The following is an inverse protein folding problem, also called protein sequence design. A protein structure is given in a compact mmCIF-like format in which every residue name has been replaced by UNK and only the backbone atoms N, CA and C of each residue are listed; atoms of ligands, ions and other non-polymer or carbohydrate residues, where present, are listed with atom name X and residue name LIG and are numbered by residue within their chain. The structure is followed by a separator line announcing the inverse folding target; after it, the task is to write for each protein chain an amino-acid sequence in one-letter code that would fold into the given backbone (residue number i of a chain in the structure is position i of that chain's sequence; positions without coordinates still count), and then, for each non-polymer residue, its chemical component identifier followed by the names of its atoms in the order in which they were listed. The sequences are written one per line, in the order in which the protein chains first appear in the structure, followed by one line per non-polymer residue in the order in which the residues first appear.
data_IF_269757763401
#
_entry.id   IF_269757763401
#
_cell.length_a   1.000
_cell.length_b   1.000
_cell.length_c   1.000
_cell.angle_alpha   90.00
_cell.angle_beta   90.00
_cell.angle_gamma   90.00
#
_symmetry.space_group_name_H-M   'P 1'
#
loop_
_entity.id
_entity.type
_entity.pdbx_description
1 polymer ?
#
# COMPACT_ATOMS: atom_id res chain seq x y z
N UNK A 1 34.87 50.76 1.92
CA UNK A 1 34.29 50.57 3.28
C UNK A 1 32.46 49.74 2.75
N UNK A 2 32.52 48.15 2.83
CA UNK A 2 31.57 47.70 2.49
C UNK A 2 30.82 47.42 3.68
N UNK A 3 29.12 48.14 3.48
CA UNK A 3 28.01 47.78 4.74
C UNK A 3 27.74 46.37 4.43
N UNK A 4 27.97 45.29 5.30
CA UNK A 4 27.12 43.66 5.37
C UNK A 4 26.01 44.17 5.70
N UNK A 5 24.75 43.66 5.20
CA UNK A 5 23.74 43.60 5.60
C UNK A 5 23.22 42.44 6.33
N UNK A 6 22.89 42.24 7.95
CA UNK A 6 22.73 41.50 8.43
C UNK A 6 21.14 40.61 8.21
N UNK A 7 20.81 39.42 7.80
CA UNK A 7 20.20 38.62 7.26
C UNK A 7 19.28 38.91 8.63
N UNK A 8 17.94 39.03 8.99
CA UNK A 8 17.27 38.89 9.56
C UNK A 8 16.61 37.22 9.78
N UNK A 9 17.03 36.48 10.76
CA UNK A 9 16.55 35.18 10.37
C UNK A 9 14.82 35.11 11.28
N UNK A 10 14.06 34.79 10.08
CA UNK A 10 12.27 34.70 10.94
C UNK A 10 12.68 33.56 12.02
N UNK A 11 12.43 33.98 13.50
CA UNK A 11 12.56 32.49 14.35
C UNK A 11 10.64 32.24 13.81
N UNK A 12 10.54 31.06 13.59
CA UNK A 12 9.31 29.98 13.48
C UNK A 12 8.54 30.28 14.62
N UNK A 13 7.39 30.91 14.71
CA UNK A 13 6.63 30.68 16.18
C UNK A 13 6.33 29.12 16.48
N UNK A 14 6.31 28.80 17.33
CA UNK A 14 5.99 27.47 18.00
C UNK A 14 4.61 27.38 17.89
N UNK A 15 4.43 26.29 17.00
CA UNK A 15 2.70 25.98 16.28
C UNK A 15 2.80 25.07 17.75
N UNK A 16 1.54 26.58 18.43
CA UNK A 16 0.34 25.58 19.84
C UNK A 16 -0.05 24.69 19.43
N UNK A 17 0.42 23.78 19.89
CA UNK A 17 -0.75 22.36 20.15
C UNK A 17 -1.92 22.38 20.76
N UNK A 18 -3.12 23.18 19.75
CA UNK A 18 -4.08 23.17 20.64
C UNK A 18 -5.03 22.09 20.75
N UNK A 19 -5.11 22.16 21.80
CA UNK A 19 -5.58 20.89 23.24
C UNK A 19 -6.97 20.56 22.52
N UNK A 20 -6.88 19.51 22.88
CA UNK A 20 -8.60 18.94 22.19
C UNK A 20 -9.51 18.93 23.22
N UNK A 21 -9.96 19.58 22.94
CA UNK A 21 -11.31 20.24 24.62
C UNK A 21 -12.64 19.32 23.92
N UNK A 22 -13.23 18.99 25.41
CA UNK A 22 -14.94 18.02 25.39
C UNK A 22 -15.55 19.07 25.95
N UNK A 23 -16.49 19.48 25.78
CA UNK A 23 -17.44 20.39 26.06
C UNK A 23 -19.53 19.93 25.52
N UNK A 24 -20.18 19.81 26.91
CA UNK A 24 -21.13 19.34 25.45
C UNK A 24 -21.74 18.53 25.38
N UNK A 25 -21.20 17.21 25.00
CA UNK A 25 -21.17 15.67 24.02
C UNK A 25 -20.65 16.62 22.81
N UNK A 26 -19.58 17.26 22.85
CA UNK A 26 -19.12 17.88 21.32
C UNK A 26 -17.69 17.66 21.80
N UNK A 27 -16.65 17.19 20.83
CA UNK A 27 -15.42 17.17 20.46
C UNK A 27 -14.94 18.42 19.98
N UNK A 28 -14.35 19.10 20.44
CA UNK A 28 -13.53 19.95 19.56
C UNK A 28 -12.02 19.67 19.37
N UNK A 29 -11.59 19.56 17.93
CA UNK A 29 -10.03 19.46 17.83
C UNK A 29 -9.54 20.35 16.46
N UNK A 30 -8.26 20.31 16.69
CA UNK A 30 -7.47 21.26 15.46
C UNK A 30 -7.06 20.38 14.31
N UNK A 31 -7.72 20.15 12.88
CA UNK A 31 -6.81 19.26 12.08
C UNK A 31 -6.47 20.33 10.31
N UNK A 32 -5.04 20.24 10.08
CA UNK A 32 -5.31 21.20 8.82
C UNK A 32 -5.29 22.75 9.33
N UNK A 33 -5.05 22.98 10.24
CA UNK A 33 -5.00 24.41 10.57
C UNK A 33 -6.36 25.06 11.26
N UNK A 34 -7.70 24.08 11.16
CA UNK A 34 -9.23 24.49 10.98
C UNK A 34 -9.80 23.41 12.20
N UNK A 35 -11.14 24.40 12.43
CA UNK A 35 -11.23 23.68 14.12
C UNK A 35 -12.82 22.57 13.16
N UNK A 36 -12.46 21.52 13.76
CA UNK A 36 -13.33 20.38 13.68
C UNK A 36 -14.17 20.24 14.67
N UNK A 37 -15.14 19.76 14.64
CA UNK A 37 -16.14 19.73 15.86
C UNK A 37 -16.52 18.38 15.39
N UNK A 38 -16.56 17.09 16.41
CA UNK A 38 -17.33 15.88 16.77
C UNK A 38 -18.24 15.80 17.73
N UNK A 39 -19.35 15.07 17.18
CA UNK A 39 -20.01 14.55 18.51
C UNK A 39 -19.38 13.44 19.45
N UNK A 40 -18.45 13.74 20.76
CA UNK A 40 -18.11 13.03 22.24
C UNK A 40 -18.45 11.47 22.15
N UNK A 41 -17.41 10.74 21.82
CA UNK A 41 -17.77 9.23 22.09
C UNK A 41 -17.42 9.18 23.23
N UNK A 42 -19.51 8.79 23.41
CA UNK A 42 -19.95 8.74 24.62
C UNK A 42 -18.99 7.57 25.38
N UNK A 43 -18.52 7.78 26.55
CA UNK A 43 -17.42 7.11 27.53
C UNK A 43 -17.93 5.70 26.94
N UNK A 44 -16.63 4.66 26.72
CA UNK A 44 -16.98 3.28 26.40
C UNK A 44 -17.55 2.67 27.83
N UNK A 45 -18.37 2.71 27.18
CA UNK A 45 -19.47 1.47 28.39
C UNK A 45 -18.60 0.41 28.80
N UNK A 46 -18.89 -0.14 30.39
CA UNK A 46 -18.46 -1.29 31.10
C UNK A 46 -18.16 -2.24 29.48
N UNK A 47 -17.30 -3.14 29.72
CA UNK A 47 -17.03 -4.17 28.95
C UNK A 47 -18.06 -4.92 28.78
N UNK A 48 -19.11 -5.23 29.19
CA UNK A 48 -20.28 -6.11 29.69
C UNK A 48 -21.72 -5.29 28.44
N UNK A 49 -21.26 -4.06 28.47
CA UNK A 49 -22.10 -2.82 27.58
C UNK A 49 -21.83 -3.53 26.25
N UNK A 50 -20.40 -3.67 26.32
CA UNK A 50 -19.43 -3.51 24.48
C UNK A 50 -19.74 -5.03 24.14
N UNK A 51 -19.76 -5.78 24.39
CA UNK A 51 -20.16 -7.40 24.66
C UNK A 51 -21.77 -7.43 24.30
N UNK A 52 -22.56 -7.08 25.19
CA UNK A 52 -23.94 -7.05 24.48
C UNK A 52 -24.13 -6.17 23.06
N UNK A 53 -23.44 -4.67 22.74
CA UNK A 53 -23.52 -4.34 21.69
C UNK A 53 -22.88 -5.02 20.34
N UNK A 54 -21.83 -6.44 20.73
CA UNK A 54 -21.15 -6.87 19.98
C UNK A 54 -22.23 -8.30 19.91
N UNK A 55 -22.74 -8.35 20.42
CA UNK A 55 -23.67 -9.75 20.28
C UNK A 55 -25.17 -9.37 19.35
N UNK A 56 -25.38 -8.17 19.41
CA UNK A 56 -26.24 -7.64 19.13
C UNK A 56 -26.28 -7.66 17.16
N UNK A 57 -25.05 -7.57 16.79
CA UNK A 57 -24.56 -7.47 15.63
C UNK A 57 -24.86 -8.21 14.68
N UNK A 58 -25.81 -8.28 13.48
CA UNK A 58 -25.94 -9.10 12.77
C UNK A 58 -24.90 -9.66 11.94
N UNK A 59 -25.09 -10.97 11.42
CA UNK A 59 -23.94 -11.80 10.54
C UNK A 59 -23.02 -10.88 9.76
N UNK A 60 -23.44 -10.55 8.58
CA UNK A 60 -23.39 -9.84 7.97
C UNK A 60 -22.38 -8.15 8.39
N UNK A 61 -22.93 -7.39 9.46
CA UNK A 61 -21.94 -6.40 10.28
C UNK A 61 -20.40 -7.20 11.09
N UNK A 62 -21.28 -8.64 11.39
CA UNK A 62 -19.84 -9.50 12.09
C UNK A 62 -18.74 -9.51 11.13
N UNK A 63 -19.31 -9.95 9.73
CA UNK A 63 -18.37 -10.10 8.75
C UNK A 63 -17.64 -8.99 8.00
N UNK A 64 -18.43 -7.66 8.21
CA UNK A 64 -18.07 -6.59 7.21
C UNK A 64 -16.39 -5.79 8.73
N UNK A 65 -16.87 -6.04 9.96
CA UNK A 65 -16.33 -6.00 10.85
C UNK A 65 -14.92 -6.38 10.61
N UNK A 66 -14.85 -8.09 10.38
CA UNK A 66 -13.41 -8.65 10.50
C UNK A 66 -13.08 -7.96 8.88
N UNK A 67 -13.31 -8.32 8.27
CA UNK A 67 -12.69 -7.79 6.85
C UNK A 67 -12.33 -6.87 6.95
N UNK A 68 -12.47 -5.65 7.53
CA UNK A 68 -12.29 -4.08 8.04
C UNK A 68 -11.10 -4.44 8.69
N UNK A 69 -10.91 -4.99 9.91
CA UNK A 69 -10.06 -5.54 10.59
C UNK A 69 -8.68 -5.96 10.39
N UNK A 70 -8.87 -7.09 9.14
CA UNK A 70 -7.77 -7.58 7.94
C UNK A 70 -7.61 -6.40 7.77
N UNK A 71 -8.41 -6.09 6.51
CA UNK A 71 -7.58 -5.03 5.46
C UNK A 71 -6.78 -3.54 6.72
N UNK A 72 -6.90 -3.34 7.60
CA UNK A 72 -6.50 -1.91 8.34
C UNK A 72 -5.10 -2.93 9.23
N UNK A 73 -5.24 -4.33 9.30
CA UNK A 73 -3.88 -5.01 9.71
C UNK A 73 -3.21 -4.96 8.43
N UNK A 74 -3.50 -5.17 7.12
CA UNK A 74 -2.60 -5.36 5.88
C UNK A 74 -2.20 -4.42 5.91
N UNK A 75 -2.72 -2.83 5.62
CA UNK A 75 -2.04 -2.04 5.46
C UNK A 75 -1.60 -0.99 6.41
N UNK A 76 -1.44 -1.58 8.02
CA UNK A 76 -0.47 -0.99 8.67
C UNK A 76 1.19 -2.08 8.76
N UNK A 77 0.57 -3.51 8.47
CA UNK A 77 1.85 -4.26 7.45
C UNK A 77 2.46 -3.21 6.20
N UNK A 78 1.88 -2.77 5.50
CA UNK A 78 2.64 -2.54 4.37
C UNK A 78 3.15 -0.99 4.50
N UNK A 79 2.67 -0.60 5.38
CA UNK A 79 2.99 0.63 5.63
C UNK A 79 4.31 0.97 6.39
N UNK A 80 4.13 -0.04 7.92
CA UNK A 80 5.19 -0.15 8.31
C UNK A 80 6.39 -1.17 8.16
N UNK A 81 6.26 -1.99 7.67
CA UNK A 81 7.27 -3.02 7.70
C UNK A 81 7.80 -2.94 6.30
N UNK A 82 7.53 -1.93 5.05
CA UNK A 82 7.73 -2.15 3.84
C UNK A 82 7.72 -0.52 3.68
N UNK A 83 8.91 -0.32 4.37
CA UNK A 83 8.73 1.08 4.28
C UNK A 83 9.65 1.75 2.40
N UNK A 84 8.88 2.38 2.37
CA UNK A 84 8.69 3.00 0.71
C UNK A 84 7.69 2.89 -0.20
N UNK A 85 6.41 1.68 0.08
CA UNK A 85 5.75 1.28 -0.23
C UNK A 85 4.46 2.49 -0.04
N UNK A 86 4.93 3.62 -0.04
CA UNK A 86 3.92 5.38 -0.25
C UNK A 86 3.27 5.32 -1.72
N UNK A 87 2.78 4.54 -2.50
CA UNK A 87 2.04 4.44 -3.39
C UNK A 87 0.59 4.66 -3.54
N UNK A 88 0.28 4.89 -2.49
CA UNK A 88 -1.24 5.51 -2.13
C UNK A 88 -1.73 7.20 -1.86
N UNK A 89 -0.13 7.64 -1.37
CA UNK A 89 0.17 8.15 -0.67
C UNK A 89 -0.19 9.97 -2.00
N UNK A 90 0.63 10.16 -2.75
CA UNK A 90 0.61 10.94 -3.89
C UNK A 90 -1.06 10.93 -4.39
N UNK A 91 -1.71 9.71 -4.75
CA UNK A 91 -2.96 9.77 -5.17
C UNK A 91 -3.61 10.36 -3.90
N UNK A 92 -3.76 10.33 -2.88
CA UNK A 92 -4.70 11.12 -2.06
C UNK A 92 -4.45 12.71 -1.66
N UNK A 93 -2.96 13.26 -2.31
CA UNK A 93 -2.66 14.40 -1.75
C UNK A 93 -3.48 15.65 -1.82
N UNK A 94 -4.19 15.64 -2.65
CA UNK A 94 -5.18 16.75 -3.26
C UNK A 94 -6.76 16.37 -2.68
N UNK A 95 -6.64 15.26 -2.35
CA UNK A 95 -8.54 14.55 -1.80
C UNK A 95 -8.51 14.56 -0.51
N UNK A 96 -9.70 14.33 0.23
CA UNK A 96 -10.18 14.75 1.65
C UNK A 96 -9.64 12.58 2.53
N UNK A 97 -9.53 11.75 1.43
CA UNK A 97 -9.23 10.87 1.89
C UNK A 97 -7.45 10.08 2.31
N UNK A 98 -7.72 9.59 3.24
CA UNK A 98 -5.97 9.39 3.71
C UNK A 98 -5.44 7.86 2.82
N UNK A 99 -4.31 7.61 2.79
CA UNK A 99 -3.44 6.38 2.00
C UNK A 99 -4.22 5.19 2.26
N UNK A 100 -4.30 5.10 3.71
CA UNK A 100 -5.10 4.04 4.24
C UNK A 100 -6.68 3.34 4.24
N UNK A 101 -7.08 5.03 3.83
CA UNK A 101 -8.51 4.28 3.88
C UNK A 101 -8.78 4.27 2.33
N UNK A 102 -7.94 4.87 1.30
CA UNK A 102 -8.14 4.17 -0.35
C UNK A 102 -7.83 3.12 -0.76
N UNK A 103 -6.45 2.79 0.38
CA UNK A 103 -6.19 1.46 0.33
C UNK A 103 -7.02 0.26 0.62
N UNK A 104 -7.63 0.59 1.77
CA UNK A 104 -9.24 -0.19 2.29
C UNK A 104 -10.06 -0.24 1.13
N UNK A 105 -10.68 1.40 0.75
CA UNK A 105 -12.14 1.04 -0.08
C UNK A 105 -11.48 0.41 -1.41
N UNK A 106 -10.54 0.30 -1.93
CA UNK A 106 -9.60 -0.60 -3.22
C UNK A 106 -9.75 -2.37 -3.04
N UNK A 107 -9.06 -2.52 -2.11
CA UNK A 107 -9.02 -3.74 -1.79
C UNK A 107 -9.94 -4.56 -0.93
N UNK A 108 -10.96 -3.86 0.20
CA UNK A 108 -11.75 -4.17 0.89
C UNK A 108 -12.42 -5.44 0.10
N UNK A 109 -13.02 -5.88 -0.78
CA UNK A 109 -13.96 -7.06 -1.39
C UNK A 109 -12.82 -7.16 -2.40
N UNK A 110 -11.71 -7.54 -2.45
CA UNK A 110 -10.12 -8.70 -2.51
C UNK A 110 -10.01 -9.60 -1.45
N UNK A 111 -10.40 -9.32 -0.24
CA UNK A 111 -9.93 -10.25 0.96
C UNK A 111 -12.01 -10.09 1.81
N UNK A 112 -11.09 -11.35 2.71
CA UNK A 112 -12.30 -11.85 3.94
C UNK A 112 -11.52 -11.98 4.95
N UNK A 113 -11.58 -12.18 6.73
CA UNK A 113 -11.39 -11.87 7.42
C UNK A 113 -9.87 -13.12 7.79
N UNK A 114 -9.57 -13.79 6.66
CA UNK A 114 -8.43 -14.51 6.32
C UNK A 114 -6.88 -14.28 5.98
N UNK A 115 -7.72 -13.55 4.78
CA UNK A 115 -6.42 -13.12 3.70
C UNK A 115 -6.86 -12.39 2.80
N UNK A 116 -5.95 -12.10 1.29
CA UNK A 116 -6.51 -12.10 0.23
C UNK A 116 -7.16 -13.67 -0.56
N UNK A 117 -8.35 -13.78 -0.87
CA UNK A 117 -9.06 -14.32 -1.69
C UNK A 117 -9.45 -14.22 -3.15
N UNK A 118 -8.95 -12.86 -3.57
CA UNK A 118 -8.98 -12.61 -4.67
C UNK A 118 -8.10 -11.97 -5.36
N UNK A 119 -6.91 -12.51 -5.40
CA UNK A 119 -5.82 -11.70 -5.98
C UNK A 119 -5.64 -11.11 -7.14
N UNK A 120 -6.25 -11.33 -8.07
CA UNK A 120 -6.37 -11.19 -9.08
C UNK A 120 -7.23 -9.44 -9.08
N UNK A 121 -8.33 -9.24 -8.38
CA UNK A 121 -8.99 -7.62 -7.47
C UNK A 121 -7.50 -7.37 -6.57
N UNK A 122 -6.83 -7.79 -6.10
CA UNK A 122 -5.91 -6.83 -5.59
C UNK A 122 -5.03 -6.08 -6.07
N UNK A 123 -4.83 -4.96 -5.37
CA UNK A 123 -4.07 -3.93 -5.90
C UNK A 123 -2.73 -3.31 -4.91
N UNK A 124 -1.62 -3.25 -5.21
CA UNK A 124 -0.27 -3.20 -4.20
C UNK A 124 -0.49 -1.57 -4.78
N UNK A 125 -0.25 -0.84 -6.06
CA UNK A 125 -0.26 0.59 -6.16
C UNK A 125 -1.18 1.14 -6.93
N UNK A 126 -1.22 2.08 -6.93
CA UNK A 126 -2.62 3.02 -7.62
C UNK A 126 -1.57 4.29 -8.18
N UNK A 127 -1.69 4.91 -9.49
CA UNK A 127 -1.41 6.24 -9.81
C UNK A 127 -1.72 6.36 -11.18
N UNK A 128 -1.00 7.33 -11.60
CA UNK A 128 -1.38 7.85 -13.07
C UNK A 128 -0.14 7.71 -14.22
N UNK A 129 1.47 7.13 -13.43
CA UNK A 129 1.84 7.11 -14.96
C UNK A 129 1.38 5.70 -15.56
N UNK A 130 2.15 5.98 -17.07
CA UNK A 130 1.40 4.96 -17.94
C UNK A 130 2.03 3.35 -17.46
N UNK A 131 1.30 2.29 -17.55
CA UNK A 131 1.41 0.99 -17.08
C UNK A 131 2.42 0.38 -17.98
N UNK A 132 3.80 -0.08 -17.99
CA UNK A 132 4.13 -0.86 -18.75
C UNK A 132 3.52 -2.00 -19.87
N UNK A 133 3.71 -2.22 -20.97
CA UNK A 133 3.21 -3.42 -21.41
C UNK A 133 4.28 -4.83 -21.18
N UNK A 134 3.35 -5.50 -20.03
CA UNK A 134 4.64 -6.63 -19.80
C UNK A 134 4.11 -7.50 -20.69
N UNK A 135 5.47 -8.47 -21.36
CA UNK A 135 5.31 -8.83 -22.45
C UNK A 135 5.45 -10.48 -22.12
N UNK A 136 6.28 -10.45 -21.01
CA UNK A 136 6.56 -12.04 -21.09
C UNK A 136 7.60 -12.13 -19.46
N UNK A 137 6.89 -13.54 -18.83
CA UNK A 137 7.09 -14.04 -17.75
C UNK A 137 8.03 -15.50 -17.29
N UNK A 138 9.09 -14.96 -16.51
CA UNK A 138 9.42 -16.64 -16.89
C UNK A 138 10.17 -16.97 -15.17
N UNK A 139 10.02 -18.04 -14.66
CA UNK A 139 9.64 -18.38 -13.20
C UNK A 139 11.07 -19.71 -13.17
N UNK A 140 11.78 -19.51 -12.57
CA UNK A 140 13.23 -20.78 -12.10
C UNK A 140 13.27 -20.52 -10.92
N UNK A 141 12.50 -21.79 -9.96
CA UNK A 141 12.50 -21.65 -8.48
C UNK A 141 11.75 -20.50 -8.57
N UNK A 142 12.55 -19.86 -7.28
CA UNK A 142 12.25 -18.67 -6.94
C UNK A 142 12.53 -16.97 -7.29
N UNK A 143 13.20 -17.54 -8.86
CA UNK A 143 14.27 -16.48 -9.35
C UNK A 143 13.14 -16.43 -10.93
N UNK A 144 12.46 -15.14 -11.24
CA UNK A 144 11.70 -14.34 -11.54
C UNK A 144 12.46 -13.48 -12.84
N UNK A 145 12.00 -13.50 -14.19
CA UNK A 145 12.39 -12.92 -15.28
C UNK A 145 11.10 -12.48 -15.95
N UNK A 146 10.86 -11.03 -15.71
CA UNK A 146 9.55 -9.93 -16.01
C UNK A 146 10.56 -9.06 -17.39
N UNK A 147 9.80 -9.37 -18.62
CA UNK A 147 10.12 -8.56 -19.89
C UNK A 147 8.85 -7.72 -20.27
N UNK A 148 8.87 -6.29 -20.58
CA UNK A 148 8.11 -5.76 -20.87
C UNK A 148 8.13 -4.72 -22.23
N UNK A 149 7.43 -4.07 -22.85
CA UNK A 149 7.96 -2.70 -23.65
C UNK A 149 8.15 -1.02 -22.98
N UNK A 150 8.34 -0.56 -22.39
CA UNK A 150 8.10 1.02 -22.47
C UNK A 150 7.09 1.46 -23.16
N UNK A 151 5.74 2.04 -22.62
CA UNK A 151 5.25 3.26 -23.43
C UNK A 151 6.18 4.46 -23.90
N UNK A 152 6.96 4.41 -24.65
CA UNK A 152 7.89 5.72 -24.93
C UNK A 152 7.17 6.86 -25.53
N UNK A 153 6.44 6.91 -26.31
CA UNK A 153 5.02 8.35 -26.59
C UNK A 153 4.42 8.75 -26.06
N UNK A 154 4.48 8.10 -24.39
CA UNK A 154 3.26 8.96 -23.41
C UNK A 154 3.91 10.28 -22.99
N UNK A 155 3.45 11.35 -22.59
CA UNK A 155 4.37 12.45 -21.50
C UNK A 155 4.22 12.50 -20.35
N UNK A 156 3.52 11.23 -19.94
CA UNK A 156 3.75 10.53 -18.26
C UNK A 156 4.74 9.10 -18.25
N UNK A 157 5.59 9.00 -19.04
CA UNK A 157 6.21 7.82 -18.75
C UNK A 157 7.97 8.46 -18.76
N UNK A 158 8.34 8.11 -17.89
CA UNK A 158 9.97 8.57 -18.06
C UNK A 158 10.55 6.93 -17.51
N UNK A 159 11.82 7.42 -18.50
CA UNK A 159 13.15 6.70 -18.62
C UNK A 159 13.18 5.58 -17.52
N UNK A 160 13.30 6.97 -16.43
CA UNK A 160 14.12 6.22 -15.06
C UNK A 160 13.33 6.18 -14.31
N UNK A 161 11.83 5.56 -14.48
CA UNK A 161 11.09 4.91 -13.38
C UNK A 161 11.74 3.63 -12.89
N UNK A 162 11.30 3.63 -11.67
CA UNK A 162 12.25 2.36 -10.88
C UNK A 162 10.77 1.08 -10.81
N UNK A 163 11.26 0.06 -10.96
CA UNK A 163 10.88 -0.96 -10.58
C UNK A 163 10.11 -1.67 -9.22
N UNK A 164 9.17 -1.64 -8.71
CA UNK A 164 8.83 -2.88 -7.51
C UNK A 164 7.84 -3.34 -7.95
N UNK A 165 7.67 -4.98 -6.79
CA UNK A 165 7.15 -5.90 -7.00
C UNK A 165 6.53 -6.31 -5.74
N UNK A 166 4.98 -5.99 -5.82
CA UNK A 166 4.37 -6.57 -4.73
C UNK A 166 4.10 -7.95 -4.76
N UNK A 167 3.83 -8.75 -3.60
CA UNK A 167 3.69 -10.41 -4.09
C UNK A 167 3.06 -10.88 -2.80
N UNK A 168 2.24 -12.10 -3.11
CA UNK A 168 1.88 -12.63 -2.45
C UNK A 168 2.29 -14.29 -2.38
N UNK A 169 2.43 -15.80 -1.71
CA UNK A 169 2.55 -16.61 -1.69
C UNK A 169 1.32 -17.59 -1.64
N UNK A 170 0.69 -17.91 -2.76
CA UNK A 170 -0.73 -18.66 -2.33
C UNK A 170 -1.48 -19.16 -0.83
N UNK A 171 -0.44 -19.63 -0.50
CA UNK A 171 -0.04 -20.33 0.87
C UNK A 171 -0.02 -19.27 2.15
N UNK A 172 -0.42 -17.97 1.86
CA UNK A 172 0.00 -17.15 2.65
C UNK A 172 -0.47 -15.72 2.31
N UNK A 173 -1.96 -15.33 2.29
CA UNK A 173 -2.60 -14.66 1.84
C UNK A 173 -3.33 -13.69 2.31
N UNK A 174 -2.29 -13.93 3.85
CA UNK A 174 -2.48 -12.62 5.11
C UNK A 174 -0.90 -11.75 4.93
N UNK A 175 0.16 -11.87 4.37
CA UNK A 175 1.24 -11.97 3.97
C UNK A 175 1.85 -11.45 3.39
N UNK A 176 1.39 -9.72 2.44
CA UNK A 176 2.07 -8.80 1.85
C UNK A 176 3.17 -8.43 2.05
N UNK A 177 4.31 -8.82 0.69
CA UNK A 177 5.74 -8.34 0.65
C UNK A 177 5.96 -7.48 -0.49
N UNK A 178 6.00 -6.81 -0.66
CA UNK A 178 7.39 -6.00 -1.59
C UNK A 178 8.89 -6.32 -2.26
N UNK A 179 9.28 -6.27 -3.10
CA UNK A 179 10.14 -6.35 -3.54
C UNK A 179 10.49 -4.90 -4.30
N UNK A 180 11.88 -4.18 -3.86
CA UNK A 180 12.02 -2.87 -4.55
C UNK A 180 13.18 -3.07 -5.05
N UNK A 181 13.52 -2.68 -6.51
CA UNK A 181 14.76 -2.77 -7.62
C UNK A 181 15.02 -1.25 -7.92
N UNK A 182 15.69 -0.65 -6.95
CA UNK A 182 16.07 0.29 -7.40
C UNK A 182 16.99 0.61 -8.79
N UNK A 183 17.87 -0.28 -9.07
CA UNK A 183 18.43 -0.84 -10.30
C UNK A 183 17.67 -1.06 -11.35
N UNK A 184 16.43 -1.24 -11.44
CA UNK A 184 16.09 -1.55 -12.21
C UNK A 184 14.86 -0.67 -13.00
N UNK A 185 15.59 -0.10 -14.11
CA UNK A 185 14.67 1.26 -14.74
C UNK A 185 13.34 0.68 -16.29
N UNK A 186 12.25 1.25 -16.03
CA UNK A 186 11.71 1.38 -17.11
C UNK A 186 12.36 1.50 -18.58
N UNK A 187 13.05 1.98 -18.83
CA UNK A 187 13.86 2.26 -19.95
C UNK A 187 14.25 0.24 -19.99
N UNK A 188 14.82 0.01 -18.95
CA UNK A 188 15.72 -1.78 -19.33
C UNK A 188 14.94 -2.68 -19.91
N UNK A 189 13.08 -2.56 -20.10
CA UNK A 189 12.14 -3.55 -20.50
C UNK A 189 12.62 -4.98 -20.05
N UNK A 190 13.56 -5.10 -19.16
CA UNK A 190 13.81 -6.32 -18.11
C UNK A 190 14.16 -6.37 -16.97
N UNK A 191 13.57 -7.08 -16.02
CA UNK A 191 14.37 -7.56 -14.82
C UNK A 191 14.30 -8.90 -14.30
N UNK A 192 15.68 -9.34 -13.59
CA UNK A 192 15.72 -10.96 -13.51
C UNK A 192 15.96 -10.39 -11.67
N UNK A 193 15.22 -11.08 -11.04
CA UNK A 193 14.63 -10.82 -9.53
C UNK A 193 14.54 -12.09 -8.95
N UNK A 194 15.26 -12.55 -7.96
CA UNK A 194 14.49 -13.51 -7.38
C UNK A 194 13.85 -13.33 -5.62
N UNK A 195 12.88 -13.81 -5.37
CA UNK A 195 11.78 -13.71 -4.34
C UNK A 195 12.67 -14.33 -2.62
N UNK A 196 12.79 -13.78 -1.72
CA UNK A 196 13.05 -14.40 -0.40
C UNK A 196 12.56 -15.35 -0.22
N UNK A 197 13.03 -16.43 0.30
CA UNK A 197 11.88 -17.37 1.08
C UNK A 197 11.41 -16.87 2.21
N UNK A 198 10.17 -17.50 2.33
CA UNK A 198 9.18 -16.71 3.79
C UNK A 198 9.78 -17.52 5.18
N UNK A 199 10.70 -17.07 5.31
CA UNK A 199 11.41 -17.23 6.40
C UNK A 199 10.18 -16.65 7.69
N UNK A 200 10.16 -17.39 8.71
CA UNK A 200 9.32 -16.67 9.53
C UNK A 200 10.10 -17.53 10.53
N UNK A 201 9.97 -17.55 11.93
CA UNK A 201 10.62 -18.35 12.81
C UNK A 201 9.91 -19.55 13.19
N UNK A 202 10.38 -20.90 12.75
CA UNK A 202 9.51 -22.14 12.87
C UNK A 202 8.66 -22.63 11.71
N UNK A 203 8.49 -21.82 10.29
CA UNK A 203 7.73 -22.01 9.42
C UNK A 203 9.05 -23.08 8.33
N UNK A 204 8.66 -24.01 7.73
CA UNK A 204 9.91 -24.61 6.90
C UNK A 204 9.58 -23.41 5.47
N UNK A 205 11.12 -24.02 5.05
CA UNK A 205 11.13 -23.32 3.84
C UNK A 205 9.73 -23.90 3.01
N UNK A 206 9.37 -22.38 2.16
CA UNK A 206 7.98 -23.01 1.13
C UNK A 206 8.69 -23.85 0.32
N UNK A 207 8.14 -24.55 -0.55
CA UNK A 207 8.60 -25.67 -1.78
C UNK A 207 8.28 -24.51 -2.81
N UNK A 208 9.30 -24.57 -3.91
CA UNK A 208 9.61 -23.98 -5.52
C UNK A 208 8.25 -23.89 -5.76
N UNK A 209 7.55 -24.70 -5.86
CA UNK A 209 6.32 -25.27 -6.49
C UNK A 209 4.93 -24.26 -5.96
N UNK A 210 5.45 -23.73 -4.55
CA UNK A 210 4.19 -23.00 -4.45
C UNK A 210 3.57 -21.70 -5.40
N UNK A 211 2.17 -21.46 -5.91
CA UNK A 211 2.08 -20.36 -6.78
C UNK A 211 2.29 -19.48 -6.35
N UNK A 212 3.06 -18.36 -7.31
CA UNK A 212 3.28 -17.39 -6.44
C UNK A 212 2.12 -15.75 -7.36
N UNK A 213 1.66 -14.72 -6.28
CA UNK A 213 1.04 -13.81 -7.54
C UNK A 213 1.94 -12.73 -7.03
N UNK A 214 1.94 -11.88 -8.51
CA UNK A 214 3.03 -10.83 -8.42
C UNK A 214 2.12 -9.43 -9.22
N UNK A 215 3.00 -8.38 -8.21
CA UNK A 215 2.19 -7.15 -8.85
C UNK A 215 3.31 -6.21 -9.33
N UNK A 216 3.90 -6.26 -10.10
CA UNK A 216 4.84 -5.55 -10.80
C UNK A 216 4.27 -4.03 -10.70
N UNK A 217 4.71 -2.77 -10.57
CA UNK A 217 4.48 -1.60 -10.98
C UNK A 217 5.82 -0.76 -10.87
N UNK A 218 5.53 0.28 -10.88
CA UNK A 218 6.76 1.59 -11.60
C UNK A 218 6.56 2.60 -10.45
N UNK A 219 7.58 3.32 -9.74
CA UNK A 219 7.63 4.54 -9.40
C UNK A 219 8.46 5.45 -9.94
N UNK A 220 8.37 6.86 -9.82
CA UNK A 220 8.87 7.61 -10.36
C UNK A 220 9.96 7.71 -9.20
N UNK A 221 11.51 8.27 -10.10
CA UNK A 221 12.82 8.68 -9.01
C UNK A 221 12.94 9.15 -7.97
N UNK A 222 11.59 10.45 -7.58
CA UNK A 222 11.15 11.35 -6.61
C UNK A 222 10.21 10.79 -5.63
N UNK A 223 9.61 9.08 -6.05
CA UNK A 223 8.28 8.71 -5.36
C UNK A 223 7.66 9.47 -5.48
N UNK A 224 7.12 10.65 -5.81
CA UNK A 224 5.93 11.18 -5.75
C UNK A 224 4.70 10.23 -7.31
N UNK A 225 5.26 9.59 -8.10
CA UNK A 225 4.17 9.38 -8.91
C UNK A 225 4.66 7.35 -9.32
N UNK A 226 3.11 7.00 -9.29
CA UNK A 226 3.04 5.90 -9.55
C UNK A 226 2.61 5.24 -10.90
N UNK A 227 2.72 3.74 -11.17
CA UNK A 227 1.73 2.86 -12.26
C UNK A 227 0.83 2.21 -11.41
N UNK A 228 -0.58 1.92 -11.60
CA UNK A 228 -1.44 1.09 -11.13
C UNK A 228 -0.45 -0.66 -11.42
N UNK A 229 -0.64 -1.28 -9.78
CA UNK A 229 -0.11 -2.70 -10.27
C UNK A 229 -0.86 -3.37 -11.20
N UNK A 230 -0.18 -4.31 -11.54
CA UNK A 230 -0.65 -5.41 -12.50
C UNK A 230 -0.48 -6.66 -11.96
N UNK A 231 -1.58 -7.21 -12.11
CA UNK A 231 -1.88 -8.64 -11.20
C UNK A 231 -1.26 -9.93 -12.40
N UNK A 232 -0.13 -10.40 -11.64
CA UNK A 232 0.66 -11.96 -12.89
C UNK A 232 0.23 -12.82 -11.43
N UNK A 233 -0.17 -14.15 -11.66
CA UNK A 233 -0.32 -15.48 -10.94
C UNK A 233 0.72 -16.46 -11.73
N UNK A 234 1.37 -16.85 -11.11
CA UNK A 234 3.13 -17.40 -11.69
C UNK A 234 3.16 -18.89 -11.02
N UNK A 235 2.77 -19.85 -11.62
CA UNK A 235 2.85 -21.24 -11.83
C UNK A 235 4.56 -21.56 -11.48
N UNK A 236 4.79 -22.70 -10.94
CA UNK A 236 5.90 -22.84 -10.68
C UNK A 236 6.39 -23.38 -12.59
N UNK A 237 7.77 -23.45 -12.49
CA UNK A 237 8.05 -23.29 -14.02
C UNK A 237 6.92 -22.36 -15.57
N UNK A 238 6.96 -21.64 -14.96
CA UNK A 238 5.99 -20.52 -16.10
C UNK A 238 6.82 -19.66 -16.26
N UNK A 239 6.79 -19.92 -18.49
CA UNK A 239 7.41 -19.33 -19.29
C UNK A 239 5.97 -18.37 -19.63
N UNK A 240 5.23 -17.45 -19.65
CA UNK A 240 3.86 -16.89 -20.13
C UNK A 240 4.18 -15.94 -21.11
N UNK A 241 3.69 -16.17 -21.96
CA UNK A 241 3.81 -15.02 -22.97
C UNK A 241 2.62 -14.06 -22.50
N UNK A 242 2.66 -12.83 -21.98
CA UNK A 242 1.80 -11.51 -21.47
C UNK A 242 1.24 -11.16 -22.62
N UNK A 243 -0.32 -10.89 -23.71
CA UNK A 243 -0.81 -10.53 -24.12
C UNK A 243 -1.87 -9.85 -24.05
#
# INVERSE_FOLDING_TARGET
MSKKKKGKKKTASPVKQLATTRSGGTTTYYRKGRECHCASKRPAGSTEERDRRRAKRSERQRLLTSVFAFVDRLVRTLSRKLAGVNSWIPFVKDTRMSAPNLCHKVNAMACDEHGVVNFRSFVFSVGWLAVPLYTRLRRNAWTFTLEWRPHGILDETRDDDTLAVGYFYDCLPDAPRVLHLPAVTRAAGTATFTLPDPEGPGREPLSPDTVVHIYPYLASPDTDEYTRSVYLRVAPGADDTLG
#
